data_IF_040209675116
#
_entry.id   IF_040209675116
#
_cell.length_a   1.000
_cell.length_b   1.000
_cell.length_c   1.000
_cell.angle_alpha   90.00
_cell.angle_beta   90.00
_cell.angle_gamma   90.00
#
_symmetry.space_group_name_H-M   'P 1'
#
loop_
_entity.id
_entity.type
_entity.pdbx_description
1 polymer ?
#
# COMPACT_ATOMS: atom_id res chain seq x y z
N UNK A 1 -6.61 20.20 10.29
CA UNK A 1 -7.13 19.03 10.04
C UNK A 1 -5.83 17.89 10.71
N UNK A 2 -6.20 16.92 11.34
CA UNK A 2 -5.36 16.34 12.64
C UNK A 2 -4.63 15.57 11.53
N UNK A 3 -2.89 15.87 12.14
CA UNK A 3 -1.52 14.95 11.36
C UNK A 3 -2.27 13.85 11.65
N UNK A 4 -2.39 13.43 9.62
CA UNK A 4 -2.16 11.36 9.99
C UNK A 4 -1.12 10.77 10.80
N UNK A 5 -1.40 10.24 11.36
CA UNK A 5 0.09 9.67 12.34
C UNK A 5 0.87 8.61 11.35
N UNK A 6 0.33 8.00 10.44
CA UNK A 6 0.83 7.33 9.11
C UNK A 6 1.71 7.83 8.22
N UNK A 7 1.69 9.16 8.03
CA UNK A 7 2.22 10.00 6.75
C UNK A 7 3.40 10.15 7.22
N UNK A 8 3.93 10.53 8.56
CA UNK A 8 5.49 11.04 8.35
C UNK A 8 5.89 9.27 8.47
N UNK A 9 5.28 8.29 8.73
CA UNK A 9 6.30 6.72 9.00
C UNK A 9 6.25 6.50 7.24
N UNK A 10 5.10 7.09 6.28
CA UNK A 10 5.37 6.58 5.50
C UNK A 10 6.54 7.31 3.99
N UNK A 11 6.42 9.12 4.53
CA UNK A 11 7.82 9.16 4.30
C UNK A 11 9.08 8.98 4.40
N UNK A 12 9.74 8.91 5.71
CA UNK A 12 10.23 7.90 6.29
C UNK A 12 10.72 6.35 4.97
N UNK A 13 9.72 5.58 4.64
CA UNK A 13 9.71 4.21 4.55
C UNK A 13 9.48 4.64 2.55
N UNK A 14 9.65 5.92 2.71
CA UNK A 14 9.24 5.98 0.80
C UNK A 14 10.58 6.85 0.72
N UNK A 15 11.20 7.36 1.66
CA UNK A 15 13.30 7.33 1.31
C UNK A 15 13.12 8.96 1.19
N UNK A 16 11.65 9.33 1.12
CA UNK A 16 11.80 11.51 0.67
C UNK A 16 11.55 12.18 1.67
N UNK A 17 12.06 13.28 1.84
CA UNK A 17 11.92 14.08 2.89
C UNK A 17 11.52 15.27 2.74
N UNK A 18 11.32 15.32 1.46
CA UNK A 18 10.72 16.64 0.49
C UNK A 18 9.46 16.66 0.79
N UNK A 19 9.04 18.10 2.00
CA UNK A 19 8.08 18.15 1.78
C UNK A 19 6.51 18.93 1.07
N UNK A 20 7.22 18.65 -0.21
CA UNK A 20 6.66 19.23 -1.58
C UNK A 20 5.62 17.30 -1.73
N UNK A 21 6.31 16.11 -1.30
CA UNK A 21 5.81 14.98 -1.73
C UNK A 21 4.83 14.53 -1.16
N UNK A 22 4.59 15.28 -0.12
CA UNK A 22 3.07 15.12 1.67
C UNK A 22 2.07 15.04 0.80
N UNK A 23 1.50 15.70 0.11
CA UNK A 23 -0.39 15.66 -0.64
C UNK A 23 -0.35 14.52 -1.33
N UNK A 24 1.23 14.37 -1.99
CA UNK A 24 0.67 12.62 -3.08
C UNK A 24 1.10 11.50 -2.02
N UNK A 25 1.77 11.17 -0.98
CA UNK A 25 1.87 10.54 -0.37
C UNK A 25 1.00 10.36 0.61
N UNK A 26 0.39 11.26 0.88
CA UNK A 26 -0.93 11.61 2.02
C UNK A 26 -2.69 11.01 1.05
N UNK A 27 -2.38 11.08 -0.06
CA UNK A 27 -3.26 11.02 -1.48
C UNK A 27 -3.15 9.17 -0.86
N UNK A 28 -1.87 8.37 -1.55
CA UNK A 28 -1.06 7.23 -1.32
C UNK A 28 -2.10 6.69 -0.22
N UNK A 29 -1.79 7.00 0.75
CA UNK A 29 -2.30 6.52 2.35
C UNK A 29 -4.00 6.42 2.31
N UNK A 30 -4.93 7.28 1.79
CA UNK A 30 -6.23 7.37 1.01
C UNK A 30 -6.10 6.43 0.33
N UNK A 31 -6.00 5.87 -0.69
CA UNK A 31 -5.93 5.19 -1.13
C UNK A 31 -6.07 3.99 -0.60
N UNK A 32 -4.22 3.08 -0.12
CA UNK A 32 -4.60 2.24 0.93
C UNK A 32 -5.68 1.81 1.68
N UNK A 33 -6.33 2.77 2.40
CA UNK A 33 -6.95 2.62 3.35
C UNK A 33 -8.42 2.40 2.77
N UNK A 34 -8.72 2.82 1.28
CA UNK A 34 -9.98 2.74 0.73
C UNK A 34 -9.92 1.38 -0.14
N UNK A 35 -8.64 0.75 -0.41
CA UNK A 35 -8.53 -0.50 -0.92
C UNK A 35 -8.91 -1.71 0.25
N UNK A 36 -7.95 -1.39 1.58
CA UNK A 36 -8.41 -2.06 2.71
C UNK A 36 -9.52 -2.26 2.87
N UNK A 37 -10.23 -1.35 3.41
CA UNK A 37 -11.56 -1.04 4.14
C UNK A 37 -12.41 -2.39 3.98
N UNK A 38 -12.72 -2.56 2.72
CA UNK A 38 -13.86 -3.98 2.38
C UNK A 38 -13.68 -5.20 3.01
N UNK A 39 -12.03 -5.35 3.34
CA UNK A 39 -11.38 -6.43 3.51
C UNK A 39 -11.08 -6.52 5.11
N UNK A 40 -11.01 -5.43 5.60
CA UNK A 40 -10.75 -5.70 7.36
C UNK A 40 -11.71 -5.36 8.14
N UNK A 41 -13.18 -4.07 7.52
CA UNK A 41 -14.32 -3.78 8.44
C UNK A 41 -14.99 -4.75 8.68
N UNK A 42 -15.21 -5.42 9.76
CA UNK A 42 -16.23 -6.50 10.67
C UNK A 42 -15.37 -7.46 10.98
N UNK A 43 -14.33 -7.64 10.52
CA UNK A 43 -13.03 -8.84 10.65
C UNK A 43 -12.41 -8.65 12.16
N UNK A 44 -12.56 -7.64 12.66
CA UNK A 44 -12.25 -7.46 14.01
C UNK A 44 -10.33 -7.80 14.13
N UNK A 45 -10.02 -7.01 13.23
CA UNK A 45 -8.45 -7.35 12.83
C UNK A 45 -7.75 -6.29 13.47
N UNK A 46 -6.74 -6.59 14.38
CA UNK A 46 -6.03 -5.81 14.80
C UNK A 46 -5.25 -4.27 14.58
N UNK A 47 -6.11 -3.38 14.96
CA UNK A 47 -5.58 -1.38 14.34
C UNK A 47 -3.75 -1.63 13.85
N UNK A 48 -2.95 -2.25 14.52
CA UNK A 48 -1.41 -2.45 14.42
C UNK A 48 -1.45 -3.28 12.96
N UNK A 49 -2.03 -4.11 12.23
CA UNK A 49 -1.93 -4.80 11.20
C UNK A 49 -2.65 -4.13 10.05
N UNK A 50 -3.42 -3.62 10.57
CA UNK A 50 -4.17 -2.58 9.42
C UNK A 50 -3.33 -1.38 9.24
N UNK A 51 -3.01 -0.99 9.82
CA UNK A 51 -1.85 0.63 9.68
C UNK A 51 -0.61 -0.28 8.90
N UNK A 52 0.02 -1.02 8.97
CA UNK A 52 1.19 -2.02 9.12
C UNK A 52 0.93 -2.38 7.34
N UNK A 53 -0.48 -2.85 7.13
CA UNK A 53 -1.25 -3.21 5.82
C UNK A 53 -0.86 -1.90 5.01
N UNK A 54 -1.58 -0.92 5.85
CA UNK A 54 -1.73 0.40 4.84
C UNK A 54 -0.55 1.19 4.42
N UNK A 55 0.43 1.31 5.53
CA UNK A 55 1.52 1.60 5.32
C UNK A 55 2.59 0.88 3.85
N UNK A 56 2.15 -0.63 4.23
CA UNK A 56 2.99 -1.53 2.64
C UNK A 56 2.09 -0.92 1.76
N UNK A 57 0.37 -1.07 1.42
CA UNK A 57 0.12 -0.57 -0.05
C UNK A 57 0.51 0.78 -0.18
N UNK A 58 0.27 1.76 0.60
CA UNK A 58 0.81 2.94 0.02
C UNK A 58 2.26 3.10 -0.45
N UNK A 59 3.10 2.72 -0.11
CA UNK A 59 4.15 2.60 -0.45
C UNK A 59 4.71 1.85 -1.36
N UNK A 60 3.80 0.40 -1.98
CA UNK A 60 4.08 -0.26 -3.29
C UNK A 60 3.39 0.68 -4.15
N UNK A 61 2.18 1.86 -3.74
CA UNK A 61 1.18 2.40 -4.74
C UNK A 61 2.45 3.89 -4.75
N UNK A 62 3.23 4.30 -4.02
CA UNK A 62 4.63 5.05 -4.42
C UNK A 62 5.39 4.60 -5.38
N UNK A 63 5.91 3.47 -5.19
CA UNK A 63 6.69 3.37 -5.97
C UNK A 63 6.48 2.86 -7.38
N UNK A 64 5.10 2.53 -7.42
CA UNK A 64 4.81 1.98 -8.88
C UNK A 64 4.11 3.27 -9.57
N UNK A 65 4.33 4.52 -8.81
CA UNK A 65 3.89 5.66 -9.42
C UNK A 65 4.11 5.97 -11.08
N UNK A 66 4.79 5.76 -11.55
CA UNK A 66 5.99 6.15 -13.01
C UNK A 66 5.61 4.64 -13.97
N UNK A 67 5.15 3.53 -13.23
CA UNK A 67 4.37 2.41 -13.66
C UNK A 67 3.42 2.42 -14.76
N UNK A 68 3.40 1.58 -16.02
CA UNK A 68 2.52 1.95 -17.26
C UNK A 68 2.05 0.48 -17.58
N UNK A 69 0.94 0.01 -17.09
CA UNK A 69 0.55 -1.60 -17.26
C UNK A 69 0.68 -2.43 -16.66
N UNK A 70 1.53 -2.11 -15.75
CA UNK A 70 2.61 -2.77 -14.72
C UNK A 70 4.00 -3.30 -14.97
N UNK A 71 4.00 -2.40 -16.09
CA UNK A 71 5.87 -2.43 -16.74
C UNK A 71 6.61 -0.85 -16.14
N UNK A 72 7.74 -1.19 -15.07
CA UNK A 72 8.77 0.14 -14.92
C UNK A 72 9.09 1.00 -15.86
N UNK A 73 9.78 1.40 -16.61
CA UNK A 73 10.26 1.86 -17.39
C UNK A 73 11.38 2.91 -16.53
N UNK A 74 12.69 2.08 -16.64
CA UNK A 74 13.78 3.16 -16.28
C UNK A 74 14.35 3.85 -17.10
N UNK A 75 14.50 4.80 -17.40
CA UNK A 75 15.20 5.47 -18.24
C UNK A 75 17.15 5.61 -18.59
N UNK A 76 17.55 5.63 -19.19
CA UNK A 76 19.03 4.71 -19.32
C UNK A 76 19.29 3.60 -19.31
N UNK A 77 19.28 2.64 -20.56
CA UNK A 77 19.43 1.47 -20.81
C UNK A 77 19.10 0.49 -19.84
N UNK A 78 18.57 0.33 -18.85
CA UNK A 78 17.69 -0.16 -17.90
C UNK A 78 16.47 -1.31 -19.04
N UNK A 79 16.37 -2.34 -18.77
CA UNK A 79 15.45 -3.16 -20.02
C UNK A 79 13.91 -2.98 -18.72
N UNK A 80 12.96 -2.80 -19.40
CA UNK A 80 11.81 -2.91 -18.73
C UNK A 80 11.65 -3.95 -17.78
N UNK A 81 10.87 -3.79 -16.67
CA UNK A 81 10.62 -4.93 -15.88
C UNK A 81 8.63 -4.85 -15.74
N UNK A 82 8.47 -6.04 -15.15
CA UNK A 82 6.81 -6.02 -15.07
C UNK A 82 7.04 -6.27 -13.43
N UNK A 83 5.79 -5.60 -12.44
CA UNK A 83 5.70 -5.58 -11.31
C UNK A 83 4.28 -6.19 -11.26
N UNK A 84 3.96 -6.54 -9.87
CA UNK A 84 2.46 -7.30 -10.33
C UNK A 84 1.48 -5.87 -9.83
N UNK A 85 0.40 -6.26 -10.43
CA UNK A 85 -0.78 -5.30 -10.67
C UNK A 85 -1.75 -5.29 -9.63
N UNK A 86 -1.81 -6.43 -8.81
CA UNK A 86 -2.48 -6.18 -7.50
C UNK A 86 -2.05 -5.60 -6.47
N UNK A 87 -2.91 -4.13 -6.13
CA UNK A 87 -2.52 -3.48 -5.20
C UNK A 87 -2.50 -3.59 -3.76
N UNK A 88 -3.49 -4.71 -3.72
CA UNK A 88 -3.22 -5.89 -2.20
C UNK A 88 -2.41 -6.92 -1.84
N UNK A 89 -1.57 -6.99 -2.96
CA UNK A 89 -0.34 -7.74 -3.40
C UNK A 89 0.63 -8.16 -1.75
N UNK A 90 0.64 -7.00 -0.83
CA UNK A 90 1.75 -7.06 -0.01
C UNK A 90 0.91 -6.83 1.31
N UNK A 91 -1.25 -7.06 1.26
CA UNK A 91 -1.08 -7.02 2.11
C UNK A 91 -1.79 -8.16 2.63
N UNK A 92 -2.34 -9.24 1.66
CA UNK A 92 -2.85 -10.49 1.74
C UNK A 92 -2.22 -11.48 2.56
N UNK A 93 -0.61 -11.45 2.76
CA UNK A 93 -0.20 -12.41 3.98
C UNK A 93 -0.36 -12.07 4.71
N UNK A 94 -0.14 -10.84 5.79
CA UNK A 94 -0.51 -10.11 7.01
C UNK A 94 -2.14 -10.37 6.83
N UNK A 95 -2.56 -10.01 6.60
CA UNK A 95 -4.33 -10.08 6.71
C UNK A 95 -4.30 -12.05 6.96
N UNK A 96 -4.00 -12.56 6.63
CA UNK A 96 -4.39 -14.32 6.49
C UNK A 96 -3.59 -14.12 7.65
N UNK A 97 -2.62 -13.90 8.08
CA UNK A 97 -1.62 -14.33 9.48
C UNK A 97 -2.48 -13.76 10.63
N UNK A 98 -3.16 -12.74 10.82
CA UNK A 98 -4.05 -12.06 11.80
C UNK A 98 -5.27 -12.33 11.48
N UNK A 99 -5.63 -13.41 10.79
CA UNK A 99 -6.74 -14.68 10.48
C UNK A 99 -7.87 -13.93 10.00
N UNK A 100 -7.75 -13.12 8.70
CA UNK A 100 -8.37 -12.71 7.87
C UNK A 100 -9.03 -14.38 7.36
N UNK A 101 -10.19 -14.71 6.77
CA UNK A 101 -10.38 -15.98 6.42
C UNK A 101 -10.20 -16.07 4.97
N UNK A 102 -9.39 -15.45 4.45
CA UNK A 102 -9.02 -15.56 2.96
C UNK A 102 -8.33 -16.40 2.53
N UNK A 103 -9.81 -17.73 2.26
CA UNK A 103 -9.16 -18.98 1.95
C UNK A 103 -10.49 -20.61 1.95
N UNK A 104 -11.41 -20.08 2.80
CA UNK A 104 -13.05 -20.56 2.88
C UNK A 104 -13.46 -20.33 1.42
N UNK A 105 -13.09 -21.10 0.61
CA UNK A 105 -13.94 -20.83 -0.87
C UNK A 105 -15.37 -20.92 -0.77
N UNK A 106 -16.55 -19.92 -1.53
CA UNK A 106 -17.55 -20.48 -2.02
C UNK A 106 -17.26 -21.56 -2.73
N UNK A 107 -17.92 -22.98 -1.71
CA UNK A 107 -17.85 -24.19 -2.78
C UNK A 107 -19.09 -24.22 -3.76
#
# INVERSE_FOLDING_TARGET
MADDPLLNELARQAGTLDTDDRPALAARLRAARAYLSPHVDGYGIPKDVVDDCTLSVALDLWQAKDARNGIVGITDGVEPFRIPTDPLRTAWPKLRAAGLPAGLGIA
#
